data_IF_531734125068
#
_entry.id   IF_531734125068
#
_cell.length_a   1.000
_cell.length_b   1.000
_cell.length_c   1.000
_cell.angle_alpha   90.00
_cell.angle_beta   90.00
_cell.angle_gamma   90.00
#
_symmetry.space_group_name_H-M   'P 1'
#
loop_
_entity.id
_entity.type
_entity.pdbx_description
1 polymer ?
#
# COMPACT_ATOMS: atom_id res chain seq x y z
N UNK A 1 -4.08 3.43 36.55
CA UNK A 1 -3.26 2.27 36.43
C UNK A 1 -3.06 2.14 35.18
N UNK A 2 -1.96 2.85 34.63
CA UNK A 2 -1.36 2.93 32.96
C UNK A 2 0.19 3.25 33.17
N UNK A 3 1.10 3.18 33.97
CA UNK A 3 1.89 3.20 34.14
C UNK A 3 3.42 2.69 33.70
N UNK A 4 2.51 1.08 33.48
CA UNK A 4 3.22 0.50 33.36
C UNK A 4 3.63 -0.76 31.67
N UNK A 5 3.53 -0.05 30.68
CA UNK A 5 3.54 -0.26 29.33
C UNK A 5 4.76 0.50 28.32
N UNK A 6 5.84 1.38 29.06
CA UNK A 6 6.54 2.20 28.33
C UNK A 6 8.07 2.01 28.30
N UNK A 7 7.96 0.53 28.07
CA UNK A 7 9.41 -0.38 27.57
C UNK A 7 10.71 0.54 26.68
N UNK A 8 11.63 1.07 27.05
CA UNK A 8 12.59 1.61 25.82
C UNK A 8 12.48 0.89 24.43
N UNK A 9 11.71 0.44 23.72
CA UNK A 9 11.85 0.06 22.73
C UNK A 9 12.13 1.39 21.42
N UNK A 10 12.83 1.68 21.09
CA UNK A 10 13.49 2.38 19.83
C UNK A 10 12.04 2.39 19.05
N UNK A 11 11.73 3.69 20.10
CA UNK A 11 10.12 4.48 19.05
C UNK A 11 10.69 4.62 17.54
N UNK A 12 9.85 3.84 16.88
CA UNK A 12 9.71 4.33 15.87
C UNK A 12 9.05 5.54 14.95
N UNK A 13 9.90 6.47 14.64
CA UNK A 13 9.80 7.53 14.11
C UNK A 13 7.86 8.14 13.68
N UNK A 14 7.99 8.91 13.98
CA UNK A 14 6.46 9.53 14.24
C UNK A 14 5.93 9.48 12.72
N UNK A 15 4.87 8.56 12.08
CA UNK A 15 4.01 9.30 10.74
C UNK A 15 3.35 9.89 10.68
N UNK A 16 3.25 11.21 10.03
CA UNK A 16 2.00 11.95 9.90
C UNK A 16 1.26 11.28 8.47
N UNK A 17 -0.23 11.54 8.16
CA UNK A 17 -0.93 11.16 7.74
C UNK A 17 -2.07 12.15 7.53
N UNK A 18 -2.17 13.12 6.12
CA UNK A 18 -3.08 14.11 5.70
C UNK A 18 -3.88 13.61 4.82
N UNK A 19 -4.95 14.24 4.90
CA UNK A 19 -6.09 13.84 4.04
C UNK A 19 -5.24 14.73 2.69
N UNK A 20 -5.56 14.11 1.45
CA UNK A 20 -5.14 14.68 0.10
C UNK A 20 -4.12 14.53 -0.09
N UNK A 21 -3.67 13.58 0.10
CA UNK A 21 -2.25 12.72 -0.24
C UNK A 21 -2.40 11.39 -1.08
N UNK A 22 -1.49 11.81 -1.82
CA UNK A 22 -1.10 9.98 -2.93
C UNK A 22 -0.01 9.49 -1.71
N UNK A 23 -0.20 7.95 -1.62
CA UNK A 23 0.63 7.13 -1.02
C UNK A 23 1.53 6.39 -2.46
N UNK A 24 2.64 5.55 -2.27
CA UNK A 24 3.20 4.15 -2.30
C UNK A 24 3.38 4.11 -1.34
N UNK A 25 2.61 2.23 -1.66
CA UNK A 25 2.21 1.57 -0.39
C UNK A 25 3.02 0.08 -0.49
N UNK A 26 3.99 -0.56 0.22
CA UNK A 26 4.44 -1.65 -0.30
C UNK A 26 4.46 -2.56 0.93
N UNK A 27 3.58 -3.73 0.92
CA UNK A 27 3.45 -4.52 1.95
C UNK A 27 4.17 -5.68 2.03
N UNK A 28 5.32 -6.38 2.93
CA UNK A 28 5.70 -7.66 2.25
C UNK A 28 5.21 -9.09 3.06
N UNK A 29 5.52 -9.69 2.62
CA UNK A 29 5.23 -10.71 3.63
C UNK A 29 6.50 -11.19 4.62
N UNK A 30 5.79 -11.93 5.48
CA UNK A 30 7.18 -12.46 6.66
C UNK A 30 8.02 -13.25 5.81
N UNK A 31 9.20 -12.90 5.99
CA UNK A 31 10.57 -14.00 5.56
C UNK A 31 10.45 -14.02 4.31
N UNK A 32 9.78 -13.08 3.34
CA UNK A 32 9.50 -12.88 1.97
C UNK A 32 9.48 -13.97 1.39
N UNK A 33 8.18 -14.98 2.12
CA UNK A 33 7.66 -16.14 2.08
C UNK A 33 6.52 -15.80 0.35
N UNK A 34 5.98 -16.78 -0.03
CA UNK A 34 5.48 -16.50 -1.34
C UNK A 34 4.17 -16.81 -1.06
N UNK A 35 3.33 -16.06 -0.05
CA UNK A 35 2.24 -16.44 0.45
C UNK A 35 1.31 -15.62 -0.27
N UNK A 36 1.39 -15.15 -1.18
CA UNK A 36 0.43 -14.03 -2.03
C UNK A 36 0.26 -15.26 -3.71
N UNK A 37 1.14 -16.04 -3.69
CA UNK A 37 0.97 -16.74 -5.08
C UNK A 37 -0.39 -16.67 -5.61
N UNK A 38 -0.61 -16.27 -6.98
CA UNK A 38 -1.35 -16.15 -7.84
C UNK A 38 -1.77 -18.02 -7.66
N UNK A 39 -3.10 -17.83 -7.43
CA UNK A 39 -4.27 -19.02 -8.19
C UNK A 39 -3.17 -20.68 -7.71
N UNK A 40 -2.52 -20.91 -6.90
CA UNK A 40 -2.12 -22.02 -6.26
C UNK A 40 -3.15 -22.75 -5.53
N UNK A 41 -3.41 -23.70 -6.49
CA UNK A 41 -4.32 -24.66 -6.21
C UNK A 41 -3.80 -26.18 -5.11
N UNK A 42 -3.98 -25.58 -3.99
CA UNK A 42 -3.51 -26.40 -2.30
C UNK A 42 -4.47 -26.81 -2.00
N UNK A 43 -5.96 -26.61 -1.83
CA UNK A 43 -7.04 -27.34 -1.86
C UNK A 43 -8.36 -26.97 -2.81
N UNK A 44 -9.34 -27.91 -3.11
CA UNK A 44 -10.18 -28.22 -3.62
C UNK A 44 -11.31 -27.47 -3.28
N UNK A 45 -10.68 -27.05 -1.22
CA UNK A 45 -11.93 -26.25 -0.17
C UNK A 45 -11.89 -25.01 -0.61
N UNK A 46 -10.92 -24.46 -1.04
CA UNK A 46 -10.92 -22.62 -1.27
C UNK A 46 -10.48 -22.25 -2.27
N UNK A 47 -11.50 -22.06 -3.41
CA UNK A 47 -11.35 -21.73 -4.87
C UNK A 47 -11.19 -20.45 -5.35
N UNK A 48 -11.36 -19.43 -4.52
CA UNK A 48 -10.82 -17.99 -4.33
C UNK A 48 -9.78 -17.59 -4.99
N UNK A 49 -9.08 -16.77 -5.75
CA UNK A 49 -8.16 -16.14 -6.23
C UNK A 49 -7.33 -15.51 -5.38
N UNK A 50 -6.11 -15.00 -5.11
CA UNK A 50 -5.57 -14.12 -4.07
C UNK A 50 -5.71 -13.17 -4.57
N UNK A 51 -6.25 -12.50 -6.23
CA UNK A 51 -6.83 -11.21 -6.32
C UNK A 51 -8.30 -11.16 -5.97
N UNK A 52 -9.09 -12.22 -5.93
CA UNK A 52 -10.28 -12.12 -5.27
C UNK A 52 -10.08 -11.67 -3.86
N UNK A 53 -9.09 -12.17 -2.91
CA UNK A 53 -9.15 -12.02 -1.49
C UNK A 53 -8.98 -10.24 -1.77
N UNK A 54 -7.71 -9.92 -2.25
CA UNK A 54 -7.26 -8.42 -2.41
C UNK A 54 -8.51 -7.67 -2.40
N UNK A 55 -9.09 -7.75 -3.55
CA UNK A 55 -10.27 -6.86 -4.06
C UNK A 55 -11.17 -6.99 -3.13
N UNK A 56 -11.69 -8.13 -2.90
CA UNK A 56 -12.35 -8.08 -1.16
C UNK A 56 -12.40 -7.32 0.26
N UNK A 57 -11.38 -7.85 0.32
CA UNK A 57 -10.67 -7.03 1.54
C UNK A 57 -10.37 -5.15 1.32
N UNK A 58 -10.23 -4.61 0.09
CA UNK A 58 -9.62 -3.50 -0.36
C UNK A 58 -10.97 -2.96 -0.09
N UNK A 59 -12.10 -3.44 -1.23
CA UNK A 59 -12.94 -2.84 -1.02
C UNK A 59 -14.27 -2.54 0.11
N UNK A 60 -14.08 -3.45 0.59
CA UNK A 60 -14.72 -3.55 2.06
C UNK A 60 -14.53 -2.71 3.34
N UNK A 61 -13.14 -2.01 2.86
CA UNK A 61 -12.43 -0.79 3.58
C UNK A 61 -12.32 0.33 2.73
N UNK A 62 -12.01 0.07 1.62
CA UNK A 62 -11.72 1.52 1.06
C UNK A 62 -12.91 2.96 1.44
N UNK A 63 -13.94 2.00 0.92
CA UNK A 63 -15.09 3.65 0.96
C UNK A 63 -15.19 3.92 2.70
N UNK A 64 -15.10 3.27 3.32
CA UNK A 64 -14.80 3.52 4.71
C UNK A 64 -14.16 4.34 4.82
N UNK A 65 -12.86 3.97 4.89
CA UNK A 65 -11.79 5.31 5.38
C UNK A 65 -11.30 6.33 4.22
N UNK A 66 -12.25 6.48 3.38
CA UNK A 66 -12.22 7.29 1.92
C UNK A 66 -10.64 7.03 1.31
N UNK A 67 -10.15 5.89 0.78
CA UNK A 67 -9.20 5.67 0.31
C UNK A 67 -9.19 4.97 -1.39
N UNK A 68 -8.38 5.88 -1.90
CA UNK A 68 -8.86 5.42 -3.77
C UNK A 68 -7.73 4.52 -4.11
N UNK A 69 -8.05 3.05 -5.09
CA UNK A 69 -6.92 2.89 -5.39
C UNK A 69 -6.55 3.37 -6.61
N UNK A 70 -5.43 3.74 -7.31
CA UNK A 70 -4.90 4.01 -8.15
C UNK A 70 -4.10 3.39 -8.89
N UNK A 71 -3.20 2.30 -8.47
CA UNK A 71 -2.53 0.98 -9.09
C UNK A 71 -2.31 0.29 -7.97
N UNK A 72 -2.18 -1.02 -8.65
CA UNK A 72 -1.59 -2.33 -7.34
C UNK A 72 -0.88 -3.14 -8.09
N UNK A 73 -0.13 -3.66 -7.85
CA UNK A 73 0.09 -5.31 -8.25
C UNK A 73 0.76 -5.98 -6.74
N UNK A 74 -0.07 -6.99 -6.89
CA UNK A 74 -0.01 -8.24 -5.83
C UNK A 74 1.40 -8.82 -6.45
N UNK A 75 1.84 -9.34 -6.01
CA UNK A 75 3.20 -9.92 -6.32
C UNK A 75 3.16 -10.84 -5.51
N UNK A 76 3.89 -12.27 -5.85
CA UNK A 76 4.06 -13.51 -4.78
C UNK A 76 4.42 -13.31 -3.57
N UNK A 77 5.01 -12.20 -3.15
CA UNK A 77 5.44 -12.40 -1.28
C UNK A 77 5.81 -10.90 -1.08
N UNK A 78 5.04 -9.89 -1.78
CA UNK A 78 4.12 -8.49 -1.42
C UNK A 78 3.06 -7.69 -2.29
N UNK A 79 3.37 -6.92 -1.85
CA UNK A 79 2.03 -5.54 -2.62
C UNK A 79 2.40 -4.42 -2.61
N UNK A 80 2.41 -4.22 -4.15
CA UNK A 80 2.79 -2.57 -4.21
C UNK A 80 0.97 -2.01 -4.52
N UNK A 81 0.78 -0.75 -4.16
CA UNK A 81 -0.26 0.13 -4.71
C UNK A 81 0.28 1.58 -4.84
N UNK A 82 -0.36 2.32 -5.38
CA UNK A 82 -0.46 3.57 -5.35
C UNK A 82 -2.06 3.90 -5.54
N UNK A 83 -1.81 4.79 -3.73
CA UNK A 83 -3.41 5.21 -2.93
C UNK A 83 -3.57 6.55 -2.98
N UNK A 84 -4.27 6.86 -2.96
CA UNK A 84 -5.15 8.59 -2.88
C UNK A 84 -5.66 8.87 -1.32
N UNK A 85 -5.28 8.97 0.01
CA UNK A 85 -6.03 9.31 1.33
C UNK A 85 -7.10 10.47 1.31
N UNK A 86 -7.98 10.34 0.70
CA UNK A 86 -9.23 11.60 0.81
C UNK A 86 -9.02 12.31 2.58
N UNK A 87 -9.34 11.07 3.61
CA UNK A 87 -8.98 11.38 4.53
C UNK A 87 -8.41 11.64 6.02
N UNK A 88 -6.96 11.44 5.64
CA UNK A 88 -5.96 10.83 6.14
C UNK A 88 -5.90 9.85 7.31
N UNK A 89 -6.89 8.74 6.45
CA UNK A 89 -6.80 7.50 7.56
C UNK A 89 -6.21 6.51 6.69
N UNK A 90 -5.29 6.29 6.11
CA UNK A 90 -4.29 5.28 5.36
C UNK A 90 -4.31 4.20 6.27
N UNK A 91 -3.25 4.79 7.72
CA UNK A 91 -2.96 3.76 8.41
C UNK A 91 -3.91 2.78 8.63
N UNK A 92 -5.55 3.18 9.40
CA UNK A 92 -6.50 2.34 9.98
C UNK A 92 -6.68 1.35 8.31
N UNK A 93 -6.97 2.45 7.32
CA UNK A 93 -7.55 1.66 6.36
C UNK A 93 -6.81 -0.20 5.91
N UNK A 94 -5.18 0.47 6.10
CA UNK A 94 -4.14 -1.02 5.76
C UNK A 94 -4.09 -1.84 6.89
N UNK A 95 -4.29 -1.14 8.23
CA UNK A 95 -4.33 -1.93 9.30
C UNK A 95 -5.68 -3.07 9.25
N UNK A 96 -6.29 -2.49 8.67
CA UNK A 96 -8.19 -3.59 8.87
C UNK A 96 -8.04 -4.49 7.31
N UNK A 97 -7.94 -3.66 6.49
CA UNK A 97 -7.35 -4.47 5.15
C UNK A 97 -6.54 -5.50 5.44
N UNK A 98 -5.55 -5.23 5.48
CA UNK A 98 -4.09 -6.31 5.60
C UNK A 98 -4.60 -7.37 6.74
N UNK A 99 -4.99 -6.92 8.11
CA UNK A 99 -5.55 -7.65 8.69
C UNK A 99 -6.91 -8.68 8.31
N UNK A 100 -7.86 -8.33 7.47
CA UNK A 100 -8.41 -9.20 6.49
C UNK A 100 -8.27 -9.89 5.78
N UNK A 101 -7.18 -9.58 4.84
CA UNK A 101 -6.46 -10.18 4.02
C UNK A 101 -5.49 -11.36 5.04
N UNK A 102 -4.83 -10.79 5.56
CA UNK A 102 -4.11 -11.84 6.22
C UNK A 102 -4.36 -13.08 7.30
N UNK A 103 -5.50 -12.97 7.95
CA UNK A 103 -6.82 -13.91 8.04
C UNK A 103 -6.96 -14.94 6.98
N UNK A 104 -7.63 -14.55 6.00
CA UNK A 104 -7.82 -15.44 5.36
C UNK A 104 -7.10 -16.37 4.62
N UNK A 105 -5.68 -15.30 3.74
CA UNK A 105 -4.36 -16.09 3.47
C UNK A 105 -4.31 -17.21 4.30
N UNK A 106 -4.17 -17.18 5.62
CA UNK A 106 -3.99 -18.02 6.95
C UNK A 106 -5.03 -19.35 6.42
N UNK A 107 -6.26 -19.21 6.58
CA UNK A 107 -7.16 -20.09 6.21
C UNK A 107 -7.07 -20.79 4.82
N UNK A 108 -6.39 -20.28 4.12
CA UNK A 108 -6.44 -20.90 2.57
C UNK A 108 -5.16 -21.75 2.68
N UNK A 109 -4.37 -21.39 3.11
CA UNK A 109 -2.61 -22.00 3.43
C UNK A 109 -3.09 -23.34 4.50
N UNK A 110 -3.54 -22.57 5.41
CA UNK A 110 -3.54 -23.59 6.68
C UNK A 110 -1.96 -23.18 7.78
N UNK A 111 -2.13 -22.03 7.08
CA UNK A 111 -0.41 -21.38 8.17
C UNK A 111 -0.82 -20.39 9.57
N UNK A 112 0.23 -21.34 10.27
CA UNK A 112 0.15 -21.27 12.01
C UNK A 112 0.55 -19.92 11.97
N UNK A 113 1.38 -19.15 11.19
CA UNK A 113 2.61 -18.14 11.52
C UNK A 113 2.06 -16.68 10.20
N UNK A 114 2.20 -15.51 10.80
CA UNK A 114 1.70 -14.34 10.39
C UNK A 114 2.30 -14.16 9.07
N UNK A 115 0.97 -13.84 8.22
CA UNK A 115 1.30 -13.39 6.65
C UNK A 115 2.29 -12.04 5.81
N UNK A 116 1.78 -11.19 6.99
CA UNK A 116 3.02 -10.11 6.48
C UNK A 116 4.27 -9.35 7.65
N UNK A 117 4.90 -9.02 7.54
CA UNK A 117 5.96 -8.41 7.99
C UNK A 117 5.46 -7.57 9.26
N UNK A 118 5.81 -6.88 10.35
CA UNK A 118 5.21 -6.39 11.34
C UNK A 118 5.30 -4.97 10.64
N UNK A 119 3.74 -4.25 11.55
CA UNK A 119 2.55 -3.04 10.97
C UNK A 119 3.37 -2.14 10.29
N UNK A 120 4.63 -1.86 10.16
CA UNK A 120 4.98 -0.49 9.71
C UNK A 120 5.89 -1.05 8.07
N UNK A 121 4.46 -0.93 7.03
CA UNK A 121 4.66 -1.52 5.64
C UNK A 121 4.92 -0.26 5.50
N UNK A 122 5.93 0.15 4.13
CA UNK A 122 6.20 0.91 3.43
C UNK A 122 5.37 2.32 3.23
N UNK A 123 5.47 3.47 3.50
CA UNK A 123 4.36 4.26 2.64
C UNK A 123 5.31 5.59 2.26
N UNK A 124 5.52 5.52 1.71
CA UNK A 124 5.97 6.79 0.75
C UNK A 124 5.03 7.84 0.12
N UNK A 125 5.08 8.93 0.57
CA UNK A 125 4.31 10.54 0.13
C UNK A 125 4.77 10.55 -1.12
N UNK A 126 3.85 10.73 -2.25
CA UNK A 126 4.07 11.18 -3.37
C UNK A 126 3.89 12.58 -3.59
N UNK A 127 4.33 13.52 -4.39
CA UNK A 127 4.23 15.15 -4.86
C UNK A 127 4.66 15.20 -5.90
N UNK A 128 3.70 15.76 -7.34
CA UNK A 128 4.07 16.44 -8.12
C UNK A 128 3.80 14.88 -9.15
N UNK A 129 3.37 15.35 -10.38
CA UNK A 129 2.61 14.44 -11.16
C UNK A 129 3.43 13.22 -12.13
N UNK A 130 4.88 13.76 -11.63
CA UNK A 130 5.92 13.25 -12.84
C UNK A 130 6.49 12.26 -11.63
N UNK A 131 6.51 12.22 -9.79
CA UNK A 131 6.55 11.23 -9.01
C UNK A 131 5.40 10.37 -8.58
N UNK A 132 3.95 10.85 -8.92
CA UNK A 132 3.20 9.69 -9.24
C UNK A 132 2.94 8.97 -10.40
N UNK A 133 3.09 9.52 -11.51
CA UNK A 133 3.23 8.68 -12.42
C UNK A 133 4.39 7.97 -12.77
N UNK A 134 5.36 7.80 -12.13
CA UNK A 134 6.41 7.51 -12.52
C UNK A 134 6.31 6.14 -11.59
N UNK A 135 5.43 6.58 -9.70
CA UNK A 135 5.38 5.47 -9.29
C UNK A 135 4.06 4.16 -9.32
N UNK A 136 3.04 4.95 -10.29
CA UNK A 136 2.07 4.12 -11.23
C UNK A 136 2.61 3.06 -12.08
N UNK A 137 3.65 3.72 -12.93
CA UNK A 137 4.02 2.66 -13.76
C UNK A 137 5.41 2.02 -13.30
N UNK A 138 6.30 2.14 -12.06
CA UNK A 138 6.52 1.33 -11.25
C UNK A 138 5.70 0.11 -10.42
N UNK A 139 4.70 0.09 -9.93
CA UNK A 139 3.78 -0.95 -9.78
C UNK A 139 3.52 -1.64 -10.44
N UNK A 140 2.83 -0.76 -11.99
CA UNK A 140 2.61 -1.71 -13.23
C UNK A 140 3.87 -2.53 -13.52
N UNK A 141 5.22 -2.52 -13.94
CA UNK A 141 6.34 -2.85 -14.31
C UNK A 141 6.99 -4.03 -13.71
N UNK A 142 6.27 -4.06 -12.08
CA UNK A 142 7.05 -4.32 -10.73
C UNK A 142 7.44 -6.16 -11.37
N UNK A 143 6.45 -6.89 -12.37
CA UNK A 143 6.51 -8.68 -12.14
C UNK A 143 8.06 -8.03 -13.18
N UNK A 144 7.91 -7.59 -14.45
CA UNK A 144 9.05 -7.42 -15.44
C UNK A 144 10.33 -7.07 -14.53
N UNK A 145 10.08 -6.17 -13.96
CA UNK A 145 11.48 -5.28 -13.08
C UNK A 145 12.08 -6.69 -12.23
N UNK A 146 10.97 -7.83 -11.72
CA UNK A 146 11.73 -8.88 -11.09
C UNK A 146 12.17 -9.94 -11.96
N UNK A 147 11.60 -9.81 -12.88
CA UNK A 147 12.45 -11.14 -14.34
C UNK A 147 11.25 -12.20 -13.72
N UNK A 148 10.20 -12.29 -13.93
CA UNK A 148 9.34 -12.91 -13.56
C UNK A 148 8.17 -13.11 -15.13
N UNK A 149 8.15 -12.22 -15.51
CA UNK A 149 7.51 -12.32 -16.94
C UNK A 149 7.59 -10.92 -17.84
N UNK A 150 7.80 -11.07 -18.86
CA UNK A 150 8.54 -10.40 -20.19
C UNK A 150 7.46 -9.03 -20.26
N UNK A 151 6.12 -9.18 -20.36
CA UNK A 151 5.68 -7.80 -20.22
C UNK A 151 4.00 -7.79 -18.79
N UNK A 152 3.99 -7.27 -17.96
CA UNK A 152 2.80 -7.08 -17.16
C UNK A 152 1.87 -7.96 -17.38
N UNK A 153 0.89 -7.80 -18.83
CA UNK A 153 -0.03 -9.01 -19.27
C UNK A 153 0.39 -10.26 -18.92
N UNK A 154 1.45 -10.20 -18.76
CA UNK A 154 1.34 -12.03 -18.70
C UNK A 154 1.54 -12.22 -17.01
N UNK A 155 1.79 -11.32 -16.50
CA UNK A 155 1.32 -11.38 -14.96
C UNK A 155 0.06 -12.42 -14.63
N UNK A 156 0.08 -13.47 -14.07
CA UNK A 156 -1.03 -14.25 -13.84
C UNK A 156 -1.72 -13.73 -11.87
N UNK A 157 -1.48 -12.73 -11.87
CA UNK A 157 -2.63 -12.01 -10.32
C UNK A 157 -2.67 -10.81 -10.63
N UNK A 158 -3.04 -10.45 -9.58
CA UNK A 158 -3.80 -9.17 -9.74
C UNK A 158 -2.60 -7.98 -9.91
N UNK A 159 -2.76 -7.26 -11.44
CA UNK A 159 -2.13 -5.94 -11.46
C UNK A 159 -2.91 -5.54 -12.06
N UNK A 160 -2.78 -3.75 -12.53
CA UNK A 160 -3.94 -2.61 -12.98
C UNK A 160 -2.93 -2.43 -14.15
N UNK A 161 -3.67 -1.97 -15.00
CA UNK A 161 -2.87 -1.72 -16.30
C UNK A 161 -3.57 0.02 -16.73
N UNK A 162 -2.97 0.17 -17.49
CA UNK A 162 -3.31 2.09 -17.86
C UNK A 162 -4.43 2.18 -17.86
N UNK A 163 -4.84 1.36 -18.77
CA UNK A 163 -6.40 1.77 -19.01
C UNK A 163 -7.56 1.51 -17.93
N UNK A 164 -7.33 1.31 -16.52
CA UNK A 164 -7.48 1.05 -15.21
C UNK A 164 -7.39 2.39 -15.18
N UNK A 165 -6.95 3.52 -15.14
CA UNK A 165 -7.22 4.75 -15.13
C UNK A 165 -7.60 5.77 -15.31
N UNK A 166 -9.33 5.75 -16.79
CA UNK A 166 -9.85 5.94 -16.46
C UNK A 166 -11.47 5.67 -15.84
N UNK A 167 -10.81 4.86 -14.95
CA UNK A 167 -12.15 3.90 -14.18
C UNK A 167 -12.83 2.32 -13.94
N UNK A 168 -12.13 1.79 -13.67
CA UNK A 168 -13.06 0.67 -13.37
C UNK A 168 -13.33 -0.15 -12.28
N UNK A 169 -14.50 -0.30 -12.32
CA UNK A 169 -15.52 -1.37 -11.09
C UNK A 169 -15.92 -2.60 -11.50
N UNK A 170 -15.89 -3.59 -10.53
CA UNK A 170 -15.89 -4.87 -10.55
C UNK A 170 -16.54 -5.35 -9.18
N UNK A 171 -17.59 -5.60 -8.95
CA UNK A 171 -18.77 -6.87 -8.52
C UNK A 171 -17.54 -7.54 -7.98
N UNK A 172 -17.57 -7.88 -6.49
CA UNK A 172 -16.66 -9.20 -6.00
C UNK A 172 -17.12 -9.96 -5.60
N UNK A 173 -17.36 -11.09 -5.66
CA UNK A 173 -18.16 -12.03 -4.51
C UNK A 173 -17.26 -11.98 -3.17
N UNK A 174 -17.79 -12.93 -2.09
CA UNK A 174 -17.16 -12.60 -1.15
C UNK A 174 -16.47 -14.04 -1.15
N UNK A 175 -15.35 -14.13 -0.80
CA UNK A 175 -14.44 -15.13 -0.49
C UNK A 175 -14.82 -16.50 0.48
N UNK A 176 -14.83 -17.61 0.22
CA UNK A 176 -15.14 -18.61 1.06
C UNK A 176 -14.97 -18.46 2.25
N UNK A 177 -13.34 -18.47 1.99
CA UNK A 177 -12.62 -18.17 3.64
C UNK A 177 -13.13 -17.27 4.29
N UNK A 178 -13.91 -16.09 4.40
CA UNK A 178 -14.33 -15.09 5.16
C UNK A 178 -15.62 -15.62 5.51
N UNK A 179 -16.15 -17.03 5.28
CA UNK A 179 -17.67 -17.83 6.04
C UNK A 179 -16.94 -18.26 7.36
N UNK A 180 -16.00 -18.63 7.65
CA UNK A 180 -15.63 -19.86 8.40
C UNK A 180 -15.00 -18.96 9.85
N UNK A 181 -15.51 -17.06 9.84
CA UNK A 181 -15.60 -16.26 10.92
C UNK A 181 -16.83 -16.16 10.65
N UNK A 182 -17.90 -16.51 11.81
CA UNK A 182 -19.08 -16.31 12.13
C UNK A 182 -19.91 -14.53 12.03
N UNK A 183 -19.05 -13.92 11.42
CA UNK A 183 -19.35 -12.16 10.52
C UNK A 183 -20.67 -12.35 9.63
N UNK A 184 -21.33 -12.01 10.36
CA UNK A 184 -22.85 -11.62 9.57
C UNK A 184 -22.98 -10.28 8.88
N UNK A 185 -22.04 -9.79 9.35
CA UNK A 185 -21.51 -8.03 8.93
C UNK A 185 -20.97 -8.18 7.60
N UNK A 186 -20.42 -9.08 7.02
CA UNK A 186 -19.59 -8.86 5.92
C UNK A 186 -20.60 -9.44 4.68
N UNK A 187 -20.56 -7.94 3.75
CA UNK A 187 -21.56 -8.47 2.22
C UNK A 187 -21.52 -9.23 1.25
N UNK A 188 -22.22 -9.80 0.99
CA UNK A 188 -21.71 -11.33 -0.05
C UNK A 188 -21.41 -10.88 -1.30
N UNK A 189 -21.68 -9.43 -1.53
CA UNK A 189 -20.77 -9.11 -2.86
C UNK A 189 -20.18 -7.53 -2.37
N UNK A 190 -18.85 -7.18 -2.80
CA UNK A 190 -18.53 -5.35 -2.32
C UNK A 190 -17.95 -5.07 -4.14
N UNK A 191 -18.05 -3.59 -4.59
CA UNK A 191 -17.88 -3.11 -5.63
C UNK A 191 -16.19 -2.26 -5.36
N UNK A 192 -15.41 -3.37 -6.12
CA UNK A 192 -14.11 -2.92 -6.32
C UNK A 192 -13.66 -2.26 -7.48
N UNK A 193 -13.52 -0.77 -7.02
CA UNK A 193 -12.90 0.32 -7.37
C UNK A 193 -11.88 1.08 -7.94
N UNK A 194 -10.90 0.96 -9.04
CA UNK A 194 -9.59 1.14 -9.44
C UNK A 194 -9.82 2.40 -10.28
N UNK A 195 -8.48 3.96 -10.45
CA UNK A 195 -9.18 4.54 -11.40
C UNK A 195 -8.12 5.69 -10.36
N UNK A 196 -7.96 7.11 -11.54
CA UNK A 196 -7.27 8.25 -10.92
C UNK A 196 -8.63 8.57 -9.77
N UNK A 197 -8.28 9.09 -9.18
CA UNK A 197 -9.21 10.09 -8.48
C UNK A 197 -9.72 11.72 -9.41
N UNK A 198 -10.34 12.44 -8.52
CA UNK A 198 -10.51 13.78 -9.16
C UNK A 198 -9.16 14.74 -9.07
N UNK A 199 -8.67 14.88 -7.98
CA UNK A 199 -7.60 15.36 -7.56
C UNK A 199 -6.63 15.37 -8.66
N UNK A 200 -6.40 13.60 -9.06
CA UNK A 200 -5.93 13.44 -9.77
C UNK A 200 -5.36 13.82 -10.95
N UNK A 201 -7.16 14.40 -11.52
CA UNK A 201 -7.17 14.67 -12.67
C UNK A 201 -7.31 16.14 -12.66
N UNK A 202 -7.46 17.05 -11.58
CA UNK A 202 -6.75 17.97 -11.76
C UNK A 202 -5.66 18.56 -11.69
N UNK A 203 -4.60 17.68 -11.13
CA UNK A 203 -2.92 17.59 -11.05
C UNK A 203 -2.89 17.46 -12.39
N UNK A 204 -3.44 16.83 -13.34
CA UNK A 204 -2.81 16.37 -14.58
C UNK A 204 -3.47 17.10 -15.37
N UNK A 205 -4.17 17.41 -15.21
CA UNK A 205 -5.52 18.47 -16.35
C UNK A 205 -6.31 17.58 -16.99
N UNK A 206 -5.80 16.34 -17.29
CA UNK A 206 -6.73 15.12 -17.69
C UNK A 206 -6.45 13.86 -17.54
N UNK A 207 -7.57 12.78 -17.73
CA UNK A 207 -7.40 11.38 -17.20
C UNK A 207 -6.29 11.21 -18.17
N UNK A 208 -6.31 11.23 -19.48
CA UNK A 208 -5.88 11.27 -20.93
C UNK A 208 -3.99 11.35 -20.56
N UNK A 209 -3.81 12.68 -20.12
CA UNK A 209 -2.54 13.65 -19.88
C UNK A 209 -1.58 12.42 -18.69
N UNK A 210 -2.56 12.16 -17.39
CA UNK A 210 -2.18 11.03 -16.74
C UNK A 210 -1.57 9.77 -17.13
N UNK A 211 -2.40 9.14 -18.59
CA UNK A 211 -2.40 7.89 -18.94
C UNK A 211 -1.22 7.92 -19.91
N UNK A 212 -1.16 9.08 -20.67
CA UNK A 212 0.07 9.35 -21.55
C UNK A 212 1.47 9.44 -20.33
N UNK A 213 1.28 10.17 -19.65
CA UNK A 213 2.56 10.34 -18.90
C UNK A 213 3.03 8.82 -18.37
N UNK A 214 2.10 7.56 -17.76
CA UNK A 214 2.33 6.53 -16.90
C UNK A 214 2.77 5.70 -17.62
N UNK A 215 2.05 5.61 -19.11
CA UNK A 215 2.53 5.10 -20.16
C UNK A 215 3.95 5.26 -20.83
N UNK A 216 4.03 6.54 -21.03
CA UNK A 216 5.86 6.74 -20.97
C UNK A 216 6.77 6.17 -20.28
N UNK A 217 6.29 6.27 -19.04
CA UNK A 217 7.52 5.98 -17.73
C UNK A 217 7.30 4.53 -17.75
N UNK A 218 6.18 3.70 -17.68
CA UNK A 218 6.01 2.38 -18.10
C UNK A 218 6.86 1.56 -18.92
N UNK A 219 6.81 1.85 -20.41
CA UNK A 219 7.53 1.71 -22.04
C UNK A 219 8.89 1.65 -21.34
N UNK A 220 9.51 2.91 -20.77
CA UNK A 220 11.03 3.36 -20.40
C UNK A 220 11.37 1.71 -19.03
N UNK A 221 10.42 1.88 -18.20
CA UNK A 221 11.06 1.09 -17.55
C UNK A 221 11.23 -0.69 -17.78
N UNK A 222 9.79 -1.17 -18.48
CA UNK A 222 10.30 -2.25 -19.34
C UNK A 222 11.08 -2.83 -20.14
N UNK A 223 11.53 -1.49 -20.65
CA UNK A 223 12.84 -1.55 -22.10
C UNK A 223 14.09 -1.89 -20.76
N UNK A 224 13.89 -0.95 -19.89
CA UNK A 224 15.29 -1.35 -19.24
C UNK A 224 15.09 -2.69 -18.27
N UNK A 225 14.12 -3.11 -17.98
CA UNK A 225 14.00 -4.57 -17.31
C UNK A 225 14.27 -5.60 -18.20
N UNK A 226 13.74 -5.27 -19.63
CA UNK A 226 13.87 -6.56 -20.94
C UNK A 226 15.78 -6.40 -21.01
N UNK A 227 16.06 -5.42 -20.91
CA UNK A 227 17.56 -5.25 -21.07
C UNK A 227 18.20 -5.91 -19.91
N UNK A 228 18.05 -5.64 -18.64
CA UNK A 228 18.59 -6.03 -17.49
C UNK A 228 18.11 -7.56 -17.26
N UNK A 229 17.44 -8.43 -17.59
CA UNK A 229 17.15 -9.62 -18.02
C UNK A 229 17.64 -10.77 -18.91
N UNK A 230 18.23 -9.55 -20.23
CA UNK A 230 18.43 -9.96 -21.15
C UNK A 230 17.26 -11.20 -21.66
N UNK A 231 16.28 -11.04 -21.58
CA UNK A 231 15.18 -11.72 -21.93
C UNK A 231 14.76 -13.30 -21.26
N UNK A 232 15.46 -12.88 -20.38
CA UNK A 232 15.69 -14.53 -19.29
C UNK A 232 14.27 -13.74 -18.49
N UNK A 233 13.03 -14.53 -18.20
CA UNK A 233 11.80 -14.42 -17.73
C UNK A 233 11.38 -16.09 -17.11
N UNK A 234 11.04 -16.10 -16.10
CA UNK A 234 10.63 -17.24 -15.25
C UNK A 234 9.59 -17.71 -15.93
N UNK A 235 8.76 -16.88 -16.58
CA UNK A 235 7.13 -17.32 -16.84
C UNK A 235 5.83 -17.82 -15.97
N UNK A 236 5.29 -17.60 -16.83
CA UNK A 236 3.62 -17.32 -16.35
C UNK A 236 3.25 -18.79 -15.66
N UNK A 237 3.58 -20.22 -16.16
CA UNK A 237 3.45 -21.13 -15.54
C UNK A 237 4.52 -21.39 -14.17
N UNK A 238 5.77 -21.41 -14.17
CA UNK A 238 6.35 -21.11 -13.04
C UNK A 238 5.91 -20.11 -11.99
N UNK A 239 5.36 -18.59 -11.94
CA UNK A 239 5.27 -17.97 -10.92
C UNK A 239 3.85 -18.81 -10.68
N UNK A 240 2.60 -19.25 -11.67
CA UNK A 240 1.79 -20.09 -10.80
C UNK A 240 2.16 -21.45 -9.99
N UNK A 241 3.23 -22.16 -10.76
CA UNK A 241 3.72 -22.74 -9.77
C UNK A 241 4.54 -22.75 -8.51
N UNK A 242 4.69 -21.54 -7.86
CA UNK A 242 5.10 -21.29 -6.79
C UNK A 242 4.66 -21.56 -5.52
N UNK A 243 5.38 -22.63 -4.61
CA UNK A 243 4.70 -22.88 -3.65
C UNK A 243 4.51 -21.53 -2.46
N UNK A 244 3.52 -21.45 -1.96
CA UNK A 244 3.25 -20.44 -0.69
C UNK A 244 4.34 -20.38 0.84
N UNK A 245 4.33 -21.94 0.38
CA UNK A 245 5.09 -22.21 1.76
C UNK A 245 6.83 -21.83 1.75
N UNK A 246 7.21 -21.93 0.33
CA UNK A 246 8.71 -21.52 -0.14
C UNK A 246 8.77 -19.88 0.03
N UNK A 247 10.42 -19.74 0.23
CA UNK A 247 10.76 -18.33 0.52
C UNK A 247 11.87 -17.02 -1.04
N UNK A 248 12.18 -16.34 -1.22
CA UNK A 248 12.67 -16.05 -2.23
C UNK A 248 13.87 -16.06 -1.77
N UNK A 249 14.98 -16.31 -2.52
CA UNK A 249 16.05 -16.98 -2.28
C UNK A 249 16.91 -15.71 -2.54
N UNK A 250 16.74 -14.67 -3.30
CA UNK A 250 17.04 -13.57 -3.43
C UNK A 250 17.46 -12.30 -2.08
N UNK A 251 18.30 -12.03 -1.73
CA UNK A 251 18.28 -11.07 -0.36
C UNK A 251 18.95 -9.76 -1.09
N UNK A 252 17.99 -8.76 -0.61
CA UNK A 252 17.97 -7.35 -0.55
C UNK A 252 19.21 -7.16 0.30
N UNK A 253 20.03 -6.28 0.32
CA UNK A 253 21.10 -5.87 1.11
C UNK A 253 20.09 -4.71 2.22
N UNK A 254 20.55 -5.28 3.77
CA UNK A 254 19.70 -4.66 4.49
C UNK A 254 20.76 -3.26 5.00
N UNK A 255 19.28 -2.32 5.36
CA UNK A 255 20.01 -0.86 6.04
C UNK A 255 19.99 0.00 5.17
N UNK A 256 19.33 -0.30 3.99
CA UNK A 256 19.19 1.06 2.80
C UNK A 256 18.02 1.90 3.31
N UNK A 257 18.10 3.39 3.49
CA UNK A 257 17.46 4.66 3.96
C UNK A 257 16.42 4.29 2.67
N UNK A 258 15.11 3.79 3.62
CA UNK A 258 13.54 3.64 2.71
C UNK A 258 13.15 5.15 2.61
N UNK A 259 12.90 6.01 1.37
CA UNK A 259 12.84 6.93 1.51
C UNK A 259 11.23 7.29 1.48
N UNK A 260 10.74 8.12 2.87
CA UNK A 260 9.63 8.35 3.26
C UNK A 260 8.58 9.80 2.02
N UNK A 261 9.17 9.84 1.10
CA UNK A 261 8.91 10.88 0.32
C UNK A 261 9.69 11.01 -1.19
N UNK A 262 8.76 10.80 -1.94
CA UNK A 262 9.28 11.18 -3.33
C UNK A 262 8.43 12.51 -4.34
N UNK A 263 9.42 12.58 -5.17
CA UNK A 263 9.24 14.50 -5.67
C UNK A 263 9.83 14.48 -7.09
N UNK A 264 10.50 13.23 -7.43
CA UNK A 264 11.20 12.51 -9.13
C UNK A 264 12.18 13.62 -9.08
N UNK A 265 12.90 13.99 -8.18
CA UNK A 265 14.19 14.80 -8.62
C UNK A 265 13.79 16.11 -8.41
N UNK A 266 12.40 16.89 -8.00
CA UNK A 266 12.41 18.40 -7.51
C UNK A 266 12.85 18.35 -5.86
N UNK A 267 14.25 19.14 -5.87
CA UNK A 267 14.80 19.41 -5.29
C UNK A 267 14.09 20.34 -3.54
N UNK A 268 13.79 21.38 -4.42
CA UNK A 268 12.59 22.44 -3.97
C UNK A 268 11.41 21.79 -3.03
N UNK A 269 10.94 20.92 -3.77
CA UNK A 269 9.64 20.46 -2.78
C UNK A 269 10.15 19.59 -1.79
N UNK A 270 11.35 18.41 -2.21
CA UNK A 270 11.81 17.92 -1.31
C UNK A 270 12.10 18.43 -0.22
N UNK A 271 13.14 19.94 0.06
CA UNK A 271 13.48 20.13 1.18
C UNK A 271 12.56 20.96 1.74
N UNK A 272 11.36 21.35 0.96
CA UNK A 272 10.23 21.77 1.47
C UNK A 272 9.34 20.54 2.53
N UNK A 273 8.86 19.15 2.01
CA UNK A 273 8.45 18.28 2.47
C UNK A 273 9.31 17.74 3.97
N UNK A 274 10.49 17.71 3.84
CA UNK A 274 11.64 17.40 5.38
C UNK A 274 11.63 18.04 5.96
N UNK A 275 11.59 19.50 5.96
CA UNK A 275 11.12 20.55 6.41
C UNK A 275 9.77 20.54 7.37
N UNK A 276 8.79 20.35 6.93
CA UNK A 276 7.20 19.75 7.07
C UNK A 276 8.05 18.38 8.03
N UNK A 277 7.79 17.73 7.89
CA UNK A 277 8.01 16.51 8.46
C UNK A 277 9.25 16.53 9.71
N UNK A 278 10.07 16.82 9.51
CA UNK A 278 10.86 17.55 10.69
C UNK A 278 10.15 18.12 12.17
N UNK A 279 9.56 19.39 11.64
CA UNK A 279 8.92 20.32 12.21
C UNK A 279 7.30 19.16 12.73
N UNK A 280 6.82 18.56 12.31
CA UNK A 280 5.85 17.45 12.69
C UNK A 280 6.76 16.61 14.04
N UNK A 281 7.56 15.81 13.69
CA UNK A 281 8.30 15.24 14.30
C UNK A 281 8.46 16.13 15.97
N UNK A 282 8.82 17.53 15.73
CA UNK A 282 9.03 17.98 17.13
C UNK A 282 7.53 18.35 17.74
N UNK A 283 6.73 18.88 17.10
CA UNK A 283 5.80 19.04 17.74
C UNK A 283 5.09 17.98 18.24
N UNK A 284 5.36 17.04 17.61
CA UNK A 284 4.62 15.24 17.77
C UNK A 284 5.42 14.81 19.20
N UNK A 285 6.73 15.02 19.13
CA UNK A 285 7.68 14.76 20.77
C UNK A 285 7.45 15.75 21.45
N UNK A 286 7.29 17.08 21.68
CA UNK A 286 6.90 17.69 22.60
C UNK A 286 4.96 17.64 23.51
N UNK A 287 4.35 17.08 22.17
CA UNK A 287 2.70 16.67 22.90
C UNK A 287 3.34 15.36 24.05
N UNK A 288 3.75 14.42 23.19
CA UNK A 288 4.27 13.20 23.63
C UNK A 288 4.46 13.41 24.96
N UNK A 289 5.91 14.02 25.46
CA UNK A 289 6.32 14.52 26.57
C UNK A 289 5.48 14.97 27.65
N UNK A 290 4.97 16.01 27.22
CA UNK A 290 3.65 16.43 27.61
C UNK A 290 2.73 15.00 28.22
N UNK A 291 1.96 14.53 27.58
CA UNK A 291 1.33 12.98 28.02
C UNK A 291 2.21 12.55 29.22
N UNK A 292 3.26 12.27 28.93
CA UNK A 292 4.11 11.35 29.59
C UNK A 292 4.53 12.29 30.95
N UNK A 293 4.47 13.26 31.28
CA UNK A 293 4.35 14.30 32.32
C UNK A 293 3.12 14.13 32.83
N UNK A 294 2.10 13.60 32.64
CA UNK A 294 1.29 13.36 33.14
C UNK A 294 -0.64 14.41 32.93
N UNK A 295 0.14 15.25 31.68
CA UNK A 295 -1.16 16.25 31.32
C UNK A 295 -2.05 15.22 30.65
N UNK A 296 -3.39 15.85 31.02
CA UNK A 296 -4.96 15.41 30.38
C UNK A 296 -4.82 15.85 28.97
N UNK A 297 -5.02 17.09 28.91
CA UNK A 297 -5.16 17.99 28.09
C UNK A 297 -4.11 18.20 26.67
N UNK A 298 -3.86 17.23 26.03
CA UNK A 298 -2.68 17.72 24.96
C UNK A 298 -2.85 17.35 23.83
N UNK A 299 -3.37 18.24 23.14
CA UNK A 299 -3.41 18.30 21.34
C UNK A 299 -1.78 17.81 20.52
N UNK A 300 -1.99 17.11 19.90
CA UNK A 300 -1.62 16.64 19.08
C UNK A 300 -1.10 17.27 17.28
N UNK A 301 -0.34 17.57 16.68
CA UNK A 301 -0.24 17.97 15.10
C UNK A 301 -0.40 17.33 14.46
N UNK A 302 -1.08 17.77 13.36
CA UNK A 302 -2.36 17.70 12.23
C UNK A 302 -1.29 16.72 11.68
N UNK A 303 -2.30 15.33 11.13
CA UNK A 303 -1.70 14.19 10.62
C UNK A 303 -1.35 13.19 11.68
N UNK A 304 -1.38 13.43 13.16
CA UNK A 304 -0.80 12.35 13.97
C UNK A 304 -2.44 11.40 14.02
N UNK A 305 -1.63 10.16 13.94
CA UNK A 305 -2.29 8.94 13.78
C UNK A 305 -2.62 8.37 15.19
N UNK A 306 -1.50 7.51 15.87
CA UNK A 306 -1.79 6.68 16.78
C UNK A 306 -2.49 7.19 17.64
N UNK A 307 -2.02 8.47 18.36
CA UNK A 307 -2.63 9.21 19.92
C UNK A 307 -3.92 9.59 19.77
N UNK A 308 -4.21 10.32 17.90
CA UNK A 308 -5.75 10.42 17.82
C UNK A 308 -6.24 9.06 17.94
N UNK A 309 -6.76 8.71 17.20
CA UNK A 309 -7.24 6.85 17.03
C UNK A 309 -7.64 5.84 17.62
N UNK A 310 -6.17 5.53 18.32
CA UNK A 310 -6.17 4.56 19.16
C UNK A 310 -6.33 5.16 20.84
N UNK A 311 -5.40 6.33 20.96
CA UNK A 311 -5.99 6.89 22.66
C UNK A 311 -6.83 8.30 22.17
N UNK A 312 -7.48 8.62 21.54
CA UNK A 312 -8.35 9.56 22.02
C UNK A 312 -7.71 10.67 21.73
N UNK A 313 -6.54 11.61 21.84
CA UNK A 313 -6.02 12.29 22.00
C UNK A 313 -6.54 13.47 20.32
N UNK A 314 -6.39 14.60 21.17
CA UNK A 314 -7.32 15.76 19.98
C UNK A 314 -6.10 15.90 19.05
N UNK A 315 -5.91 16.21 17.93
CA UNK A 315 -5.50 16.73 17.24
C UNK A 315 -5.68 18.06 16.10
N UNK A 316 -4.25 19.28 15.94
CA UNK A 316 -5.07 20.16 14.80
C UNK A 316 -5.46 19.56 13.85
N UNK A 317 -6.79 20.15 12.95
CA UNK A 317 -6.72 20.28 11.81
C UNK A 317 -5.87 20.70 10.79
N UNK A 318 -5.71 20.06 9.89
CA UNK A 318 -4.74 19.90 8.55
C UNK A 318 -5.40 21.40 7.93
N UNK A 319 -4.79 22.41 7.67
CA UNK A 319 -5.07 23.03 6.43
C UNK A 319 -3.92 23.18 5.91
N UNK A 320 -4.66 22.87 4.16
CA UNK A 320 -3.40 23.19 2.69
C UNK A 320 -3.24 24.31 2.90
N UNK A 321 -2.11 23.81 2.55
CA UNK A 321 -0.64 25.11 2.12
C UNK A 321 -1.23 25.91 0.98
N UNK A 322 -1.59 26.73 0.67
CA UNK A 322 -2.47 27.29 -0.92
C UNK A 322 -0.99 26.86 -1.81
N UNK A 323 -1.44 26.41 -3.34
CA UNK A 323 -0.94 25.68 -3.98
C UNK A 323 0.05 27.32 -4.72
N UNK A 324 0.87 26.90 -4.55
CA UNK A 324 2.44 28.48 -5.34
C UNK A 324 1.76 28.13 -6.36
#
# INVERSE_FOLDING_TARGET
RWHAAWGVAAMSKAKQYLPGTFYEVTRRCVERAHKLTPNYASSRKYASSVEQLYKYATARYAARYGIEVIAVCVMSNHIHEVLFDRTGKISQFLQARNKMLADTVKVRYGLPSNVFDKPDGTYNRLEGTTAIADKIAYVMANPVEAGLVASPEEWPGMISAVEDLFGATTNVARPREYLAQNNKTNAPTVKFRIGAPKEAVELFGSVTEMAMQVASHLSKKIKAARRRHSGNFAGRQRVLATNPHSRAKTYEKFGGRVPRLTTAGDLATAKRLIAEMRAFRKAYRVALEAVKAGKRRVTFPAGTGKMHFAYGYPREVYVPLPAA
#
